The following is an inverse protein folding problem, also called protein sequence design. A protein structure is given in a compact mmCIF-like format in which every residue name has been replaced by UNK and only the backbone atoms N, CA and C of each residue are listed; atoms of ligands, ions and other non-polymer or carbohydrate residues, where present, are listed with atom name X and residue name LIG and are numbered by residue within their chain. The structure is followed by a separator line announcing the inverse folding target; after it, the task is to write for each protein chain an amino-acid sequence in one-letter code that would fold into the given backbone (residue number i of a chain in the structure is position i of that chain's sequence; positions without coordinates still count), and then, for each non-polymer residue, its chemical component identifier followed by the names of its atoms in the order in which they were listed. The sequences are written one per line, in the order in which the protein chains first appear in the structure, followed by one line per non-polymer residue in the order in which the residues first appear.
data_IF_045239820824
#
_entry.id   IF_045239820824
#
_cell.length_a   1.000
_cell.length_b   1.000
_cell.length_c   1.000
_cell.angle_alpha   90.00
_cell.angle_beta   90.00
_cell.angle_gamma   90.00
#
_symmetry.space_group_name_H-M   'P 1'
#
loop_
_entity.id
_entity.type
_entity.pdbx_description
1 polymer ?
#
# COMPACT_ATOMS: atom_id res chain seq x y z
N UNK A 1 6.94 3.26 7.62
CA UNK A 1 6.06 4.19 7.74
C UNK A 1 6.77 5.72 7.00
N UNK A 2 5.67 6.32 5.96
CA UNK A 2 6.32 7.03 4.92
C UNK A 2 5.08 8.57 5.11
N UNK A 3 3.96 8.09 5.80
CA UNK A 3 3.13 9.15 6.21
C UNK A 3 2.37 9.17 7.53
N UNK A 4 2.25 10.22 8.56
CA UNK A 4 1.55 10.37 9.82
C UNK A 4 0.22 11.77 9.48
N UNK A 5 -0.36 11.42 9.70
CA UNK A 5 -1.91 12.30 10.28
C UNK A 5 -2.53 12.49 11.07
N UNK A 6 -2.50 13.23 11.99
CA UNK A 6 -3.58 13.51 13.08
C UNK A 6 -3.82 14.72 13.26
N UNK A 7 -5.24 14.64 13.75
CA UNK A 7 -5.63 15.73 13.90
C UNK A 7 -7.10 15.55 15.02
N UNK A 8 -6.99 16.08 15.84
CA UNK A 8 -8.59 15.68 16.66
C UNK A 8 -9.91 16.69 16.61
N UNK A 9 -9.79 17.95 16.11
CA UNK A 9 -10.38 18.48 15.68
C UNK A 9 -11.41 18.28 13.95
N UNK A 10 -11.11 17.31 13.36
CA UNK A 10 -11.56 16.78 11.92
C UNK A 10 -12.76 16.35 11.83
N UNK A 11 -13.59 17.26 10.82
CA UNK A 11 -14.82 16.36 11.05
C UNK A 11 -14.33 14.58 10.19
N UNK A 12 -15.45 13.85 10.91
CA UNK A 12 -15.73 12.42 9.86
C UNK A 12 -15.55 12.65 8.37
N UNK A 13 -15.95 13.85 7.79
CA UNK A 13 -15.86 13.65 6.34
C UNK A 13 -15.00 14.63 6.09
N UNK A 14 -14.41 15.42 6.19
CA UNK A 14 -13.26 16.30 5.81
C UNK A 14 -11.75 14.73 6.30
N UNK A 15 -12.10 13.85 7.21
CA UNK A 15 -11.04 13.22 7.16
C UNK A 15 -11.33 11.98 6.36
N UNK A 16 -12.00 11.87 5.97
CA UNK A 16 -12.21 10.58 5.34
C UNK A 16 -11.53 11.34 3.71
N UNK A 17 -11.84 12.60 3.45
CA UNK A 17 -11.43 13.64 1.85
C UNK A 17 -9.85 13.80 1.74
N UNK A 18 -9.50 13.54 3.03
CA UNK A 18 -7.94 13.32 3.82
C UNK A 18 -7.46 11.97 3.42
N UNK A 19 -8.19 11.24 3.64
CA UNK A 19 -7.63 9.74 3.74
C UNK A 19 -7.84 9.16 1.68
N UNK A 20 -8.88 9.73 1.79
CA UNK A 20 -8.70 9.54 -0.54
C UNK A 20 -7.87 10.27 -1.15
N UNK A 21 -7.42 11.42 -0.41
CA UNK A 21 -6.71 12.14 -1.15
C UNK A 21 -5.02 11.22 -1.10
N UNK A 22 -5.13 10.37 0.40
CA UNK A 22 -3.45 10.07 0.54
C UNK A 22 -3.64 8.56 -0.50
N UNK A 23 -4.95 8.25 -0.35
CA UNK A 23 -5.01 6.78 -0.93
C UNK A 23 -4.99 6.91 -2.71
N UNK A 24 -5.04 7.81 -3.40
CA UNK A 24 -4.74 8.34 -4.44
C UNK A 24 -3.12 8.88 -4.65
N UNK A 25 -2.45 9.70 -3.72
CA UNK A 25 -1.17 9.69 -3.75
C UNK A 25 -0.30 8.94 -3.87
N UNK A 26 -1.20 7.92 -2.87
CA UNK A 26 -0.21 6.25 -2.79
C UNK A 26 -0.42 5.10 -3.62
N UNK A 27 -0.83 5.34 -4.77
CA UNK A 27 -1.50 4.76 -5.74
C UNK A 27 -2.09 3.32 -5.82
N UNK A 28 -3.28 3.82 -5.12
CA UNK A 28 -4.50 3.51 -4.46
C UNK A 28 -4.16 2.60 -3.30
N UNK A 29 -3.83 3.05 -2.28
CA UNK A 29 -3.01 2.39 -1.34
C UNK A 29 -4.46 1.55 -0.73
N UNK A 30 -4.30 0.33 0.08
CA UNK A 30 -5.04 -0.43 0.54
C UNK A 30 -5.54 0.18 1.93
N UNK A 31 -6.77 0.58 2.15
CA UNK A 31 -7.01 1.48 3.41
C UNK A 31 -8.12 0.27 4.25
N UNK A 32 -7.26 0.47 5.64
CA UNK A 32 -8.13 -0.82 6.74
C UNK A 32 -8.80 0.54 7.72
N UNK A 33 -10.04 0.75 7.78
CA UNK A 33 -10.44 1.58 8.62
C UNK A 33 -10.76 1.14 9.90
N UNK A 34 -10.70 1.51 11.49
CA UNK A 34 -11.20 1.39 12.51
C UNK A 34 -12.22 1.91 12.68
N UNK A 35 -13.33 0.60 13.30
CA UNK A 35 -14.76 1.20 12.87
C UNK A 35 -15.57 1.36 14.36
N UNK A 36 -14.86 1.39 15.11
CA UNK A 36 -15.06 1.72 16.32
C UNK A 36 -15.49 3.27 16.23
N UNK A 37 -16.57 3.23 16.89
CA UNK A 37 -17.13 4.82 17.31
C UNK A 37 -17.28 5.80 16.42
N UNK A 38 -16.69 6.69 15.89
CA UNK A 38 -16.90 8.07 14.40
C UNK A 38 -15.90 6.99 13.33
N UNK A 39 -15.01 5.99 13.29
CA UNK A 39 -14.87 5.51 12.25
C UNK A 39 -15.63 4.65 11.35
N UNK A 40 -16.78 4.41 11.96
CA UNK A 40 -17.72 3.55 11.22
C UNK A 40 -18.57 4.83 10.02
N UNK A 41 -18.32 6.28 10.38
CA UNK A 41 -18.86 7.04 9.81
C UNK A 41 -17.87 7.41 8.56
N UNK A 42 -16.52 7.44 9.28
CA UNK A 42 -15.28 7.73 8.03
C UNK A 42 -15.90 6.76 7.22
N UNK A 43 -15.71 5.33 7.09
CA UNK A 43 -15.45 3.92 6.60
C UNK A 43 -17.08 3.92 5.19
N UNK A 44 -17.93 4.62 6.20
CA UNK A 44 -19.21 5.01 5.08
C UNK A 44 -19.15 5.74 4.11
N UNK A 45 -18.26 7.14 4.51
CA UNK A 45 -17.86 7.91 3.46
C UNK A 45 -17.27 7.40 2.81
N UNK A 46 -15.82 6.90 3.03
CA UNK A 46 -15.29 6.33 1.71
C UNK A 46 -15.78 6.09 0.92
N UNK A 47 -16.71 4.48 1.36
CA UNK A 47 -17.55 3.36 0.91
C UNK A 47 -18.40 4.21 -0.20
N UNK A 48 -19.25 5.22 0.27
CA UNK A 48 -20.52 5.53 -0.32
C UNK A 48 -20.43 6.42 -0.82
N UNK A 49 -19.36 7.30 -0.74
CA UNK A 49 -19.09 8.95 -1.25
C UNK A 49 -18.08 9.26 -2.26
N UNK A 50 -17.15 8.71 -1.76
CA UNK A 50 -16.11 8.21 -2.45
C UNK A 50 -15.35 7.03 -3.20
N UNK A 51 -16.32 5.97 -3.11
CA UNK A 51 -16.60 4.86 -4.13
C UNK A 51 -14.94 4.31 -3.89
N UNK A 52 -14.48 3.94 -2.84
CA UNK A 52 -13.08 3.85 -2.46
C UNK A 52 -13.07 2.01 -2.54
N UNK A 53 -12.84 1.55 -3.77
CA UNK A 53 -12.23 0.26 -4.44
C UNK A 53 -11.41 -0.62 -3.45
N UNK A 54 -10.48 0.44 -2.79
CA UNK A 54 -9.77 -0.27 -1.69
C UNK A 54 -9.47 -0.05 -0.27
N UNK A 55 -11.18 0.10 -0.12
CA UNK A 55 -11.54 -0.68 1.04
C UNK A 55 -11.77 -1.83 1.74
N UNK A 56 -10.65 -1.98 2.45
CA UNK A 56 -10.91 -3.43 3.10
C UNK A 56 -11.96 -3.68 3.92
N UNK A 57 -12.72 -4.64 3.67
CA UNK A 57 -13.77 -5.25 4.73
C UNK A 57 -13.53 -6.40 5.71
N UNK A 58 -13.93 -6.63 6.19
CA UNK A 58 -13.92 -7.65 7.70
C UNK A 58 -14.78 -8.54 8.32
N UNK A 59 -14.82 -9.72 7.82
CA UNK A 59 -15.75 -11.09 8.62
C UNK A 59 -15.19 -10.92 9.72
N UNK A 60 -16.01 -11.59 10.72
CA UNK A 60 -16.45 -12.92 11.94
C UNK A 60 -15.80 -13.71 11.52
N UNK A 61 -15.06 -15.02 11.64
CA UNK A 61 -14.37 -16.71 11.09
C UNK A 61 -14.41 -17.40 12.47
N UNK A 62 -15.83 -16.76 13.33
CA UNK A 62 -16.26 -17.89 14.10
C UNK A 62 -15.07 -17.79 15.41
N UNK A 63 -14.25 -18.64 15.78
CA UNK A 63 -13.65 -19.53 16.94
C UNK A 63 -12.41 -18.46 16.47
N UNK A 64 -11.58 -18.27 15.24
CA UNK A 64 -10.52 -17.83 15.10
C UNK A 64 -10.59 -16.01 14.48
N UNK A 65 -11.58 -15.24 15.10
CA UNK A 65 -11.80 -14.09 15.19
C UNK A 65 -11.85 -13.06 13.96
N UNK A 66 -11.55 -12.21 13.67
CA UNK A 66 -11.44 -11.66 12.76
C UNK A 66 -10.75 -12.10 11.44
N UNK A 67 -11.37 -12.18 10.06
CA UNK A 67 -10.51 -11.79 8.72
C UNK A 67 -10.76 -10.97 7.71
N UNK A 68 -9.48 -10.48 7.12
CA UNK A 68 -10.28 -9.68 5.86
C UNK A 68 -11.23 -10.64 5.08
N UNK A 69 -12.28 -9.86 4.39
CA UNK A 69 -13.07 -10.32 3.24
C UNK A 69 -13.22 -9.83 1.56
N UNK A 70 -13.45 -10.06 0.88
CA UNK A 70 -13.83 -9.29 -0.22
C UNK A 70 -15.01 -8.25 -0.23
N UNK A 71 -15.59 -8.32 0.70
CA UNK A 71 -17.27 -7.02 1.07
C UNK A 71 -18.13 -7.76 0.42
N UNK A 72 -17.97 -9.41 0.15
CA UNK A 72 -19.66 -9.60 -0.94
C UNK A 72 -20.12 -10.15 0.38
N UNK A 73 -19.82 -10.60 1.29
CA UNK A 73 -21.01 -11.11 2.44
C UNK A 73 -21.66 -9.80 3.34
N UNK A 74 -22.80 -10.30 3.56
CA UNK A 74 -24.29 -9.16 4.46
C UNK A 74 -23.61 -8.99 5.99
N UNK A 75 -22.56 -9.79 6.20
CA UNK A 75 -21.95 -10.11 7.45
C UNK A 75 -20.70 -9.46 7.62
N UNK A 76 -20.27 -8.99 6.15
CA UNK A 76 -18.64 -7.89 6.31
C UNK A 76 -18.92 -6.53 7.07
N UNK A 77 -18.13 -6.11 7.75
CA UNK A 77 -17.70 -4.85 8.36
C UNK A 77 -17.04 -3.93 7.20
N UNK A 78 -17.46 -2.59 6.84
CA UNK A 78 -16.37 -1.99 6.37
C UNK A 78 -14.86 -1.02 7.17
N UNK A 79 -14.01 -2.33 7.18
CA UNK A 79 -13.00 -1.94 7.92
C UNK A 79 -13.15 -3.09 8.95
N UNK A 80 -12.23 -2.71 10.15
CA UNK A 80 -12.15 -3.39 10.88
C UNK A 80 -12.72 -3.17 12.91
N UNK A 81 -13.43 -3.83 13.81
CA UNK A 81 -13.57 -3.47 14.89
C UNK A 81 -12.18 -4.13 15.74
N UNK A 82 -11.77 -3.42 16.59
CA UNK A 82 -10.82 -3.40 17.58
C UNK A 82 -10.69 -4.19 18.59
N UNK A 83 -10.84 -5.74 18.53
CA UNK A 83 -11.34 -6.75 19.77
C UNK A 83 -10.33 -6.64 20.13
N UNK A 84 -10.36 -7.46 21.87
CA UNK A 84 -9.02 -8.15 22.13
C UNK A 84 -8.25 -9.05 21.55
N UNK A 85 -8.10 -9.68 20.23
CA UNK A 85 -8.19 -10.82 20.07
C UNK A 85 -7.25 -9.94 18.96
N UNK A 86 -7.78 -9.48 18.28
CA UNK A 86 -7.09 -8.58 16.94
C UNK A 86 -5.61 -7.65 17.67
N UNK A 87 -6.18 -7.05 18.79
CA UNK A 87 -5.29 -6.13 19.43
C UNK A 87 -4.18 -7.14 19.86
N UNK A 88 -4.17 -8.30 20.31
CA UNK A 88 -3.26 -9.06 21.08
C UNK A 88 -2.12 -9.86 20.12
N UNK A 89 -3.23 -9.97 18.88
CA UNK A 89 -2.83 -10.57 17.07
C UNK A 89 -1.78 -9.40 16.79
N UNK A 90 -2.19 -8.28 16.84
CA UNK A 90 -1.37 -7.50 16.45
C UNK A 90 -0.34 -6.80 17.07
N UNK A 91 -0.44 -6.55 18.31
CA UNK A 91 1.17 -6.08 19.28
C UNK A 91 2.20 -7.17 18.87
N UNK A 92 1.68 -8.60 18.78
CA UNK A 92 2.44 -9.67 18.62
C UNK A 92 3.51 -9.21 17.32
N UNK A 93 2.52 -9.02 15.99
CA UNK A 93 2.87 -9.22 15.15
C UNK A 93 3.91 -7.75 15.01
N UNK A 94 3.20 -6.58 15.32
CA UNK A 94 4.48 -5.88 15.54
C UNK A 94 5.76 -5.39 16.10
N UNK A 95 5.79 -6.25 17.69
CA UNK A 95 6.55 -6.93 17.80
C UNK A 95 7.81 -7.16 17.05
N UNK A 96 7.15 -8.11 16.18
CA UNK A 96 7.91 -9.07 15.81
C UNK A 96 8.19 -8.55 14.58
N UNK A 97 8.04 -7.55 13.59
CA UNK A 97 8.17 -6.71 12.80
C UNK A 97 9.44 -5.84 12.97
N UNK A 98 9.08 -5.11 14.37
CA UNK A 98 10.19 -4.09 14.58
C UNK A 98 11.60 -4.95 15.07
N UNK A 99 11.30 -5.92 15.53
CA UNK A 99 12.71 -6.94 16.19
C UNK A 99 13.48 -7.54 14.78
N UNK A 100 12.63 -7.34 13.77
CA UNK A 100 12.88 -8.15 12.71
C UNK A 100 13.57 -7.24 11.73
N UNK A 101 13.87 -5.73 11.79
CA UNK A 101 13.55 -5.02 11.05
C UNK A 101 13.06 -4.76 9.75
N UNK A 102 11.79 -5.34 9.92
CA UNK A 102 10.82 -5.37 8.90
C UNK A 102 9.88 -4.21 8.51
N UNK A 103 10.27 -3.33 9.89
CA UNK A 103 9.00 -2.41 9.96
C UNK A 103 10.03 -1.20 10.20
N UNK A 104 10.24 -0.01 9.42
CA UNK A 104 11.01 1.15 9.65
C UNK A 104 10.29 2.05 10.33
N UNK A 105 10.34 2.94 11.34
CA UNK A 105 9.44 4.19 11.98
C UNK A 105 10.72 5.36 11.97
N UNK A 106 10.27 6.17 11.37
CA UNK A 106 10.90 7.38 11.37
C UNK A 106 10.06 8.34 12.21
N UNK A 107 8.97 8.35 12.63
CA UNK A 107 7.93 9.54 12.79
C UNK A 107 8.10 9.67 14.18
N UNK A 108 8.79 10.83 14.82
CA UNK A 108 9.19 11.06 16.33
C UNK A 108 7.86 10.79 16.95
N UNK A 109 6.19 11.32 16.95
CA UNK A 109 5.36 10.97 17.36
C UNK A 109 4.81 9.78 17.99
N UNK A 110 5.08 8.94 17.16
CA UNK A 110 4.73 7.41 16.88
C UNK A 110 5.97 6.65 17.93
N UNK A 111 7.09 6.78 17.55
CA UNK A 111 7.95 6.18 18.54
C UNK A 111 7.92 6.81 19.74
N UNK A 112 7.12 8.35 20.09
CA UNK A 112 7.37 8.41 21.68
C UNK A 112 6.17 7.49 22.23
N UNK A 113 5.10 7.60 21.42
CA UNK A 113 3.49 6.63 21.88
C UNK A 113 4.10 5.32 22.02
N UNK A 114 5.12 4.55 21.27
CA UNK A 114 4.87 3.11 21.21
C UNK A 114 6.34 3.35 22.54
N UNK A 115 7.15 3.99 22.84
CA UNK A 115 8.06 3.66 24.40
C UNK A 115 7.27 3.97 25.41
N UNK A 116 5.98 4.56 25.08
CA UNK A 116 4.62 4.47 27.03
C UNK A 116 3.99 3.32 26.63
N UNK A 117 3.76 2.76 25.43
CA UNK A 117 2.79 1.97 25.47
C UNK A 117 3.65 0.12 25.67
N UNK A 118 2.37 -0.18 26.64
CA UNK A 118 2.92 -1.43 27.52
C UNK A 118 1.92 -2.30 27.75
N UNK A 119 1.96 -3.98 28.22
CA UNK A 119 1.27 -4.73 28.41
C UNK A 119 0.46 -4.48 29.73
N UNK A 120 -0.32 -4.25 30.12
CA UNK A 120 -1.57 -4.27 31.74
C UNK A 120 -2.17 -5.17 31.56
N UNK A 121 -2.03 -6.87 32.56
CA UNK A 121 -2.71 -7.46 32.68
C UNK A 121 -2.56 -8.52 31.14
N UNK A 122 -3.99 -8.66 30.66
CA UNK A 122 -4.44 -9.11 29.36
C UNK A 122 -4.50 -7.82 28.32
N UNK A 123 -3.93 -6.69 28.30
CA UNK A 123 -4.17 -5.78 27.39
C UNK A 123 -3.06 -5.00 27.07
N UNK A 124 -2.78 -4.26 26.06
CA UNK A 124 -1.87 -3.69 25.93
C UNK A 124 -2.65 -1.79 25.90
N UNK A 125 -1.62 -0.91 26.62
CA UNK A 125 -2.51 0.45 26.53
C UNK A 125 -0.98 1.32 26.91
N UNK A 126 -1.30 2.74 26.24
CA UNK A 126 -0.41 3.85 26.66
C UNK A 126 -0.49 3.80 28.35
N UNK A 127 0.38 3.93 28.98
CA UNK A 127 1.02 4.51 30.58
C UNK A 127 -0.16 5.76 30.49
N UNK A 128 -0.36 6.16 32.02
CA UNK A 128 -1.31 6.90 32.44
C UNK A 128 -1.47 8.59 32.13
N UNK A 129 -2.16 9.31 31.13
CA UNK A 129 -1.54 10.29 30.79
C UNK A 129 -1.04 10.09 29.39
N UNK A 130 -0.92 9.38 28.74
CA UNK A 130 -0.39 9.27 27.38
C UNK A 130 -1.11 8.74 26.46
N UNK A 131 -0.89 8.72 25.07
CA UNK A 131 -1.89 8.41 23.95
C UNK A 131 -1.05 7.28 23.18
N UNK A 132 -2.26 6.18 22.71
CA UNK A 132 -1.41 4.92 21.88
C UNK A 132 -2.51 5.00 20.13
N UNK A 133 -2.91 6.14 19.87
CA UNK A 133 -3.87 6.64 18.87
C UNK A 133 -2.53 5.67 17.72
N UNK A 134 -1.84 6.76 17.29
CA UNK A 134 -0.40 6.07 16.29
C UNK A 134 -0.13 5.04 16.27
N UNK A 135 -0.08 4.45 17.99
CA UNK A 135 0.44 3.11 18.19
C UNK A 135 -0.47 1.72 17.36
N UNK A 136 -1.83 2.62 17.66
CA UNK A 136 -3.13 1.18 17.03
C UNK A 136 -2.91 1.44 15.58
N UNK A 137 -2.60 2.60 15.04
CA UNK A 137 -2.85 2.36 13.66
C UNK A 137 -1.67 1.04 12.94
N UNK A 138 -0.35 1.17 13.88
CA UNK A 138 0.18 0.44 13.60
C UNK A 138 0.17 -0.96 13.85
N UNK A 139 -0.82 -1.58 15.21
CA UNK A 139 -1.18 -2.29 15.76
C UNK A 139 -1.87 -3.21 14.83
N UNK A 140 -2.85 -2.48 14.13
CA UNK A 140 -3.92 -2.55 12.90
C UNK A 140 -2.78 -3.39 11.54
N UNK A 141 -2.00 -2.30 11.28
CA UNK A 141 -1.11 -2.47 10.30
C UNK A 141 -0.52 -3.92 10.34
N UNK A 142 -0.32 -4.38 11.45
CA UNK A 142 0.74 -5.17 11.61
C UNK A 142 -0.29 -6.60 11.61
N UNK A 143 -1.59 -6.15 12.59
CA UNK A 143 -2.64 -7.31 12.30
C UNK A 143 -2.87 -7.57 10.59
N UNK A 144 -3.16 -6.64 9.77
CA UNK A 144 -3.22 -7.43 8.60
C UNK A 144 -2.20 -7.53 8.07
N UNK A 145 -0.68 -7.25 7.97
CA UNK A 145 0.20 -8.29 7.70
C UNK A 145 0.37 -9.98 7.63
N UNK A 146 -0.76 -10.13 9.20
CA UNK A 146 -0.53 -11.75 9.22
C UNK A 146 -1.93 -12.94 8.37
N UNK A 147 -2.65 -11.76 7.54
CA UNK A 147 -3.77 -12.03 6.91
C UNK A 147 -3.47 -12.73 5.56
N UNK A 148 -3.84 -13.71 5.27
CA UNK A 148 -3.73 -14.41 4.23
C UNK A 148 -4.12 -13.37 2.67
N UNK A 149 -4.86 -12.85 2.70
CA UNK A 149 -5.53 -11.47 1.64
C UNK A 149 -4.32 -10.82 1.44
N UNK A 150 -3.21 -10.56 2.59
CA UNK A 150 -2.36 -9.27 2.70
C UNK A 150 -1.26 -10.13 1.66
N UNK A 151 -1.16 -11.06 2.25
CA UNK A 151 0.53 -11.98 1.73
C UNK A 151 0.39 -12.31 0.19
N UNK A 152 -1.04 -12.43 -0.11
CA UNK A 152 -1.64 -13.12 -1.91
C UNK A 152 -1.56 -11.81 -2.65
N UNK A 153 -2.29 -10.25 -1.80
CA UNK A 153 -1.70 -9.27 -2.77
C UNK A 153 -0.33 -8.79 -2.89
N UNK A 154 0.21 -9.43 -2.07
CA UNK A 154 2.37 -8.96 -2.26
C UNK A 154 2.55 -10.02 -3.59
N UNK A 155 2.26 -11.69 -2.98
CA UNK A 155 3.14 -12.15 -4.03
C UNK A 155 2.55 -11.61 -5.60
N UNK A 156 1.43 -11.21 -5.49
CA UNK A 156 0.99 -10.99 -6.92
C UNK A 156 1.74 -9.73 -7.76
N UNK A 157 1.68 -8.54 -6.64
CA UNK A 157 2.47 -7.74 -6.87
C UNK A 157 3.78 -7.64 -7.37
N UNK A 158 4.04 -8.76 -6.77
CA UNK A 158 5.76 -9.35 -6.77
C UNK A 158 6.14 -10.34 -8.13
N UNK A 159 5.15 -10.51 -8.40
CA UNK A 159 5.29 -11.54 -9.80
C UNK A 159 4.79 -10.58 -10.97
N UNK A 160 3.74 -9.10 -11.20
CA UNK A 160 3.51 -8.63 -12.16
C UNK A 160 5.04 -7.72 -12.28
N UNK A 161 5.31 -7.09 -11.19
CA UNK A 161 6.96 -6.39 -11.07
C UNK A 161 7.56 -7.17 -11.78
N UNK A 162 8.25 -8.74 -11.55
CA UNK A 162 8.89 -10.09 -12.34
C UNK A 162 8.10 -9.78 -14.00
N UNK A 163 6.98 -9.79 -14.34
CA UNK A 163 7.17 -10.11 -15.31
C UNK A 163 7.20 -8.89 -15.89
N UNK A 164 6.98 -7.70 -15.86
CA UNK A 164 7.26 -6.31 -16.53
C UNK A 164 8.95 -6.37 -16.82
N UNK A 165 9.56 -5.99 -15.56
CA UNK A 165 10.97 -6.47 -16.06
C UNK A 165 11.62 -7.70 -16.91
N UNK A 166 10.51 -8.57 -17.01
CA UNK A 166 11.12 -9.62 -17.84
C UNK A 166 10.83 -9.18 -19.79
N UNK A 167 9.75 -8.39 -19.70
CA UNK A 167 9.23 -8.01 -20.48
C UNK A 167 10.03 -6.46 -21.06
N UNK A 168 10.26 -5.60 -20.17
CA UNK A 168 11.41 -5.07 -20.67
C UNK A 168 13.04 -5.47 -20.98
N UNK A 169 13.13 -6.18 -20.50
CA UNK A 169 14.34 -6.82 -20.81
C UNK A 169 14.47 -7.46 -22.43
N UNK A 170 13.13 -8.55 -22.46
CA UNK A 170 12.74 -8.84 -23.70
C UNK A 170 12.46 -8.03 -24.89
N UNK A 171 12.13 -6.67 -24.61
CA UNK A 171 11.79 -5.47 -25.45
C UNK A 171 13.35 -4.85 -26.18
N UNK A 172 14.51 -4.79 -25.07
CA UNK A 172 15.49 -4.60 -25.03
C UNK A 172 15.82 -5.41 -25.68
N UNK A 173 16.28 -6.76 -25.49
CA UNK A 173 16.71 -7.73 -26.48
C UNK A 173 16.07 -7.64 -27.73
N UNK A 174 14.81 -7.54 -28.47
CA UNK A 174 14.37 -7.40 -29.48
C UNK A 174 14.98 -6.31 -29.98
N UNK A 175 15.44 -5.06 -29.29
CA UNK A 175 15.95 -4.18 -30.56
C UNK A 175 17.00 -4.68 -31.33
N UNK A 176 16.75 -4.34 -32.71
CA UNK A 176 17.28 -4.40 -33.45
C UNK A 176 18.34 -3.74 -33.69
N UNK A 177 19.79 -4.72 -33.59
CA UNK A 177 21.36 -4.54 -33.34
C UNK A 177 21.29 -4.04 -34.71
N UNK A 178 21.26 -2.55 -35.35
CA UNK A 178 21.62 -2.32 -36.69
C UNK A 178 20.81 -0.93 -36.39
N UNK A 179 20.20 -0.34 -35.79
CA UNK A 179 20.28 1.36 -35.94
C UNK A 179 20.97 2.20 -35.28
N UNK A 180 22.33 1.85 -35.62
CA UNK A 180 23.88 2.74 -35.67
C UNK A 180 23.33 3.99 -36.29
N UNK A 181 23.15 5.13 -35.92
CA UNK A 181 23.24 6.13 -36.53
C UNK A 181 24.46 6.20 -37.76
N UNK A 182 23.89 6.23 -38.97
CA UNK A 182 24.70 6.65 -39.73
C UNK A 182 24.78 8.08 -39.76
N UNK A 183 26.27 8.78 -38.86
CA UNK A 183 26.44 10.01 -39.66
C UNK A 183 26.44 10.11 -40.49
N UNK A 184 25.74 11.37 -41.66
CA UNK A 184 25.93 11.72 -42.65
C UNK A 184 27.34 12.13 -42.70
N UNK A 185 28.45 11.12 -43.07
CA UNK A 185 29.44 11.03 -43.83
C UNK A 185 28.98 10.87 -45.83
N UNK A 186 29.21 12.40 -46.12
CA UNK A 186 29.04 12.35 -47.69
C UNK A 186 29.93 11.45 -48.34
N UNK A 187 30.17 10.26 -48.61
CA UNK A 187 30.76 9.39 -49.06
C UNK A 187 30.32 9.20 -50.41
N UNK A 188 30.71 9.75 -51.18
CA UNK A 188 30.57 10.15 -52.74
C UNK A 188 30.92 8.29 -53.31
N UNK A 189 30.45 7.21 -53.13
CA UNK A 189 30.17 5.97 -53.67
C UNK A 189 30.49 6.10 -55.27
N UNK A 190 31.51 6.36 -55.58
CA UNK A 190 32.36 6.18 -57.10
C UNK A 190 31.85 4.61 -57.96
N UNK A 191 30.75 4.80 -58.98
CA UNK A 191 30.11 3.92 -59.39
C UNK A 191 30.90 3.34 -60.34
N UNK A 192 31.58 2.19 -60.33
CA UNK A 192 32.65 1.53 -61.39
C UNK A 192 31.95 1.25 -62.51
N UNK A 193 30.82 1.78 -63.02
CA UNK A 193 30.46 1.72 -64.61
C UNK A 193 30.06 3.27 -65.29
N UNK A 194 30.27 3.90 -64.23
CA UNK A 194 30.17 5.23 -65.05
C UNK A 194 28.79 5.98 -65.29
N UNK A 195 28.01 5.74 -64.68
CA UNK A 195 26.78 6.28 -64.73
C UNK A 195 26.06 7.13 -63.72
N UNK A 196 26.28 8.52 -64.01
CA UNK A 196 25.82 9.20 -63.16
C UNK A 196 24.03 9.65 -62.89
N UNK A 197 23.31 8.70 -62.32
CA UNK A 197 21.94 8.56 -61.96
C UNK A 197 21.77 9.64 -60.59
N UNK A 198 20.95 10.60 -60.73
CA UNK A 198 19.90 11.24 -59.44
C UNK A 198 18.76 10.24 -58.85
N UNK A 199 18.75 9.93 -57.89
CA UNK A 199 17.00 8.88 -57.80
C UNK A 199 16.55 10.07 -57.28
N UNK A 200 15.56 10.36 -57.79
CA UNK A 200 14.29 11.45 -57.44
C UNK A 200 14.15 10.92 -56.05
N UNK A 201 13.44 11.68 -55.16
CA UNK A 201 12.88 10.62 -53.77
C UNK A 201 10.95 11.35 -54.30
N UNK A 202 10.65 9.76 -53.67
CA UNK A 202 9.02 10.45 -53.95
C UNK A 202 8.91 10.14 -52.30
#
# INVERSE_FOLDING_TARGET
QVCVYRDNNITPIDYAETIHRSIQRYNQAYTLVEVNDIGEQVAEVLHYEFEVETLMFTESAGRSGKRISTGFSKSSDKGIRTTKSVKSVGCNMLKMLIEQDQLILSDFQTINELSTFSRKGVSYEAESGCHDDLVMGLVLFAWMTDQMFFREITDINTLDKLRSRNEEELMESLLPIGFNNYDDDDGIIDDPYGGSGKWLQY
#
